data_IF_640774911852
#
_entry.id   IF_640774911852
#
_cell.length_a   1.000
_cell.length_b   1.000
_cell.length_c   1.000
_cell.angle_alpha   90.00
_cell.angle_beta   90.00
_cell.angle_gamma   90.00
#
_symmetry.space_group_name_H-M   'P 1'
#
loop_
_entity.id
_entity.type
_entity.pdbx_description
1 polymer ?
#
# COMPACT_ATOMS: atom_id res chain seq x y z
N UNK A 1 12.94 6.81 -34.50
CA UNK A 1 12.25 5.56 -34.81
C UNK A 1 13.27 4.37 -34.73
N UNK A 2 13.43 4.08 -33.22
CA UNK A 2 14.24 2.54 -33.62
C UNK A 2 13.19 1.39 -33.04
N UNK A 3 12.40 0.72 -34.12
CA UNK A 3 12.05 -0.35 -33.71
C UNK A 3 12.20 -1.63 -32.64
N UNK A 4 11.94 -1.74 -31.36
CA UNK A 4 12.37 -3.28 -30.83
C UNK A 4 11.50 -4.59 -31.55
N UNK A 5 12.02 -4.55 -32.28
CA UNK A 5 11.67 -6.35 -33.01
C UNK A 5 12.03 -6.78 -31.63
N UNK A 6 10.68 -8.53 -31.74
CA UNK A 6 10.65 -9.74 -31.25
C UNK A 6 12.73 -9.82 -30.71
N UNK A 7 12.64 -10.09 -29.62
CA UNK A 7 14.25 -10.74 -29.32
C UNK A 7 14.63 -12.11 -30.11
N UNK A 8 14.95 -11.74 -31.44
CA UNK A 8 15.33 -13.17 -32.83
C UNK A 8 15.66 -14.37 -32.03
N UNK A 9 15.34 -15.72 -32.73
CA UNK A 9 15.77 -16.60 -32.37
C UNK A 9 17.28 -16.89 -32.58
N UNK A 10 18.09 -16.34 -32.97
CA UNK A 10 19.57 -16.16 -32.70
C UNK A 10 19.57 -15.52 -31.44
N UNK A 11 19.21 -14.08 -30.56
CA UNK A 11 19.04 -13.72 -29.49
C UNK A 11 18.79 -14.69 -28.78
N UNK A 12 17.76 -15.38 -28.55
CA UNK A 12 16.84 -16.96 -27.72
C UNK A 12 18.29 -18.12 -27.74
N UNK A 13 19.05 -18.46 -29.18
CA UNK A 13 19.78 -19.50 -29.04
C UNK A 13 21.02 -19.27 -28.35
N UNK A 14 21.75 -17.50 -28.17
CA UNK A 14 22.57 -17.87 -27.59
C UNK A 14 22.70 -17.57 -26.02
N UNK A 15 21.41 -16.65 -25.27
CA UNK A 15 21.10 -17.00 -24.30
C UNK A 15 20.86 -18.47 -23.67
N UNK A 16 20.21 -19.50 -24.50
CA UNK A 16 20.38 -20.29 -23.96
C UNK A 16 21.83 -20.81 -23.82
N UNK A 17 22.68 -21.13 -24.91
CA UNK A 17 24.16 -21.76 -24.45
C UNK A 17 24.80 -20.54 -23.85
N UNK A 18 24.44 -19.61 -23.12
CA UNK A 18 24.86 -19.32 -22.04
C UNK A 18 24.71 -19.44 -20.80
N UNK A 19 23.68 -20.40 -20.34
CA UNK A 19 23.41 -20.96 -19.87
C UNK A 19 23.69 -22.49 -19.71
N UNK A 20 23.62 -23.46 -20.92
CA UNK A 20 24.78 -24.29 -21.46
C UNK A 20 25.77 -24.19 -20.27
N UNK A 21 26.90 -23.25 -20.83
CA UNK A 21 28.37 -22.84 -20.51
C UNK A 21 28.24 -23.02 -18.94
N UNK A 22 27.11 -22.15 -18.32
CA UNK A 22 27.44 -21.71 -16.87
C UNK A 22 27.20 -23.08 -16.13
N UNK A 23 26.37 -24.29 -16.60
CA UNK A 23 25.77 -25.51 -15.77
C UNK A 23 26.91 -26.25 -15.89
N UNK A 24 27.16 -26.17 -17.21
CA UNK A 24 28.63 -27.35 -17.67
C UNK A 24 30.02 -27.16 -16.52
N UNK A 25 29.87 -25.38 -16.75
CA UNK A 25 31.33 -25.24 -15.52
C UNK A 25 30.97 -25.81 -14.07
N UNK A 26 29.96 -25.36 -13.61
CA UNK A 26 29.72 -25.91 -12.27
C UNK A 26 29.46 -27.09 -12.30
N UNK A 27 29.23 -28.13 -13.55
CA UNK A 27 29.24 -29.64 -13.18
C UNK A 27 30.04 -30.04 -13.19
N UNK A 28 31.65 -29.15 -13.35
CA UNK A 28 32.69 -29.67 -13.11
C UNK A 28 32.80 -30.62 -11.40
N UNK A 29 32.70 -29.95 -10.74
CA UNK A 29 32.09 -30.62 -9.11
C UNK A 29 30.70 -31.04 -9.08
N UNK A 30 30.73 -32.29 -8.08
CA UNK A 30 29.23 -32.99 -8.11
C UNK A 30 28.06 -32.29 -7.23
N UNK A 31 27.27 -31.21 -8.31
CA UNK A 31 26.71 -30.54 -7.54
C UNK A 31 25.19 -30.85 -7.65
N UNK A 32 24.68 -30.67 -6.44
CA UNK A 32 23.26 -30.52 -6.26
C UNK A 32 22.14 -29.55 -7.19
N UNK A 33 21.20 -30.13 -7.95
CA UNK A 33 20.09 -28.65 -8.40
C UNK A 33 20.01 -27.16 -7.83
N UNK A 34 20.14 -27.60 -6.04
CA UNK A 34 19.63 -26.61 -5.22
C UNK A 34 21.26 -25.66 -5.14
N UNK A 35 22.39 -26.00 -5.71
CA UNK A 35 23.33 -25.23 -5.26
C UNK A 35 23.70 -24.97 -6.76
N UNK A 36 23.43 -25.25 -7.94
CA UNK A 36 23.33 -24.60 -9.33
C UNK A 36 22.66 -23.35 -9.28
N UNK A 37 21.12 -23.34 -9.01
CA UNK A 37 20.75 -22.34 -9.15
C UNK A 37 20.83 -21.36 -7.87
N UNK A 38 21.78 -21.92 -7.31
CA UNK A 38 22.26 -20.68 -5.98
C UNK A 38 23.64 -20.23 -6.70
N UNK A 39 24.06 -20.53 -7.63
CA UNK A 39 25.34 -20.24 -8.71
C UNK A 39 24.90 -18.75 -9.27
N UNK A 40 26.09 -17.95 -8.80
CA UNK A 40 25.86 -16.24 -9.35
C UNK A 40 25.68 -16.40 -10.63
N UNK A 41 26.41 -17.21 -11.93
CA UNK A 41 26.63 -17.25 -13.21
C UNK A 41 25.06 -17.99 -14.11
N UNK A 42 24.96 -19.59 -13.15
CA UNK A 42 23.60 -20.06 -13.87
C UNK A 42 22.69 -19.19 -13.69
N UNK A 43 22.48 -18.16 -12.15
CA UNK A 43 21.39 -17.73 -11.99
C UNK A 43 21.05 -16.48 -12.96
N UNK A 44 22.30 -15.78 -12.89
CA UNK A 44 22.39 -14.64 -14.19
C UNK A 44 21.86 -15.25 -15.67
N UNK A 45 22.56 -15.97 -16.11
CA UNK A 45 22.36 -16.79 -17.77
C UNK A 45 20.82 -17.30 -17.61
N UNK A 46 20.29 -18.35 -16.38
CA UNK A 46 18.18 -18.61 -15.78
C UNK A 46 18.02 -17.00 -16.32
N UNK A 47 18.03 -16.01 -15.66
CA UNK A 47 17.69 -14.57 -15.72
C UNK A 47 17.36 -14.43 -17.19
N UNK A 48 18.42 -14.16 -18.19
CA UNK A 48 18.36 -13.88 -19.40
C UNK A 48 17.68 -14.86 -20.04
N UNK A 49 17.30 -16.15 -20.12
CA UNK A 49 16.78 -16.89 -20.79
C UNK A 49 15.18 -16.48 -20.09
N UNK A 50 14.57 -16.52 -19.11
CA UNK A 50 13.37 -15.86 -18.81
C UNK A 50 12.67 -14.41 -19.10
N UNK A 51 13.95 -13.60 -19.11
CA UNK A 51 13.38 -12.58 -19.92
C UNK A 51 13.21 -12.60 -21.27
N UNK A 52 14.05 -13.03 -22.15
CA UNK A 52 13.35 -13.55 -23.63
C UNK A 52 12.61 -14.00 -24.19
N UNK A 53 12.36 -15.19 -23.27
CA UNK A 53 10.64 -16.02 -23.35
C UNK A 53 9.81 -14.96 -23.19
N UNK A 54 9.94 -14.04 -22.27
CA UNK A 54 8.77 -13.27 -21.84
C UNK A 54 8.48 -11.87 -22.72
N UNK A 55 9.69 -11.57 -23.26
CA UNK A 55 9.58 -10.84 -24.51
C UNK A 55 9.28 -11.27 -25.94
N UNK A 56 9.32 -12.51 -25.73
CA UNK A 56 8.63 -13.39 -26.74
C UNK A 56 7.51 -13.44 -26.34
N UNK A 57 6.76 -13.25 -25.45
CA UNK A 57 5.15 -13.82 -24.93
C UNK A 57 5.28 -15.10 -24.52
N UNK A 58 5.84 -15.69 -24.18
CA UNK A 58 6.07 -17.33 -24.29
C UNK A 58 6.01 -17.21 -22.03
N UNK A 59 6.55 -16.11 -21.54
CA UNK A 59 6.38 -16.40 -20.42
C UNK A 59 5.76 -15.46 -20.29
N UNK A 60 5.26 -15.14 -18.60
CA UNK A 60 4.14 -14.44 -17.37
C UNK A 60 5.24 -13.38 -16.89
N UNK A 61 6.26 -12.63 -17.41
CA UNK A 61 7.06 -12.00 -16.59
C UNK A 61 6.83 -10.61 -15.91
N UNK A 62 6.55 -10.28 -14.74
CA UNK A 62 7.39 -11.32 -13.90
C UNK A 62 6.73 -12.37 -13.32
N UNK A 63 7.48 -13.64 -13.59
CA UNK A 63 7.07 -15.02 -13.03
C UNK A 63 6.90 -14.93 -11.42
N UNK A 64 5.42 -14.32 -10.94
CA UNK A 64 5.11 -13.51 -9.74
C UNK A 64 5.85 -13.23 -9.23
N UNK A 65 6.52 -11.98 -9.30
CA UNK A 65 7.15 -10.86 -8.55
C UNK A 65 6.23 -10.21 -7.29
N UNK A 66 5.48 -11.73 -6.54
CA UNK A 66 4.80 -11.43 -5.12
C UNK A 66 5.86 -11.05 -3.99
N UNK A 67 5.46 -10.15 -3.42
CA UNK A 67 6.30 -10.08 -2.39
C UNK A 67 7.11 -11.04 -1.49
N UNK A 68 8.54 -10.98 -1.90
CA UNK A 68 9.35 -12.13 -1.35
C UNK A 68 9.50 -12.45 0.24
N UNK A 69 9.44 -13.81 0.31
CA UNK A 69 9.98 -13.53 1.82
C UNK A 69 11.01 -12.94 2.74
N UNK A 70 11.89 -12.25 1.77
CA UNK A 70 12.99 -11.47 2.16
C UNK A 70 12.18 -9.89 2.15
N UNK A 71 11.56 -9.92 1.16
CA UNK A 71 10.49 -8.19 1.12
C UNK A 71 9.86 -7.95 2.08
N UNK A 72 8.97 -9.29 2.37
CA UNK A 72 8.11 -9.00 4.19
C UNK A 72 8.59 -8.97 4.64
N UNK A 73 9.83 -9.52 5.10
CA UNK A 73 10.64 -9.61 6.37
C UNK A 73 11.34 -8.00 6.43
N UNK A 74 11.64 -7.37 5.75
CA UNK A 74 12.21 -5.94 5.41
C UNK A 74 11.07 -5.00 5.47
N UNK A 75 10.24 -5.05 5.14
CA UNK A 75 8.79 -4.48 4.88
C UNK A 75 8.13 -4.39 6.94
N UNK A 76 8.02 -5.54 7.28
CA UNK A 76 8.25 -5.68 8.78
C UNK A 76 8.79 -4.95 9.67
N UNK A 77 9.90 -4.80 9.32
CA UNK A 77 11.25 -4.20 10.09
C UNK A 77 10.64 -2.56 9.88
N UNK A 78 10.77 -2.22 8.71
CA UNK A 78 10.04 -0.80 8.31
C UNK A 78 8.84 -0.51 9.32
N UNK A 79 7.58 -1.48 8.97
CA UNK A 79 7.04 -1.21 9.86
C UNK A 79 6.77 -0.82 11.46
N UNK A 80 7.72 -1.33 11.94
CA UNK A 80 8.23 -2.05 13.78
C UNK A 80 9.00 -0.86 13.98
N UNK A 81 9.63 -0.14 12.62
CA UNK A 81 10.82 1.08 13.30
C UNK A 81 9.44 2.32 12.93
N UNK A 82 8.63 2.70 12.26
CA UNK A 82 8.08 3.60 11.84
C UNK A 82 6.40 3.39 11.75
N UNK A 83 5.91 3.28 13.16
CA UNK A 83 4.33 2.94 13.47
C UNK A 83 3.72 3.94 12.56
N UNK A 84 2.29 3.63 12.69
CA UNK A 84 1.00 4.32 11.94
C UNK A 84 0.94 5.86 13.12
N UNK A 85 1.20 6.74 12.44
CA UNK A 85 1.04 8.14 13.20
C UNK A 85 -0.01 8.61 14.18
N UNK A 86 -0.08 8.63 15.00
CA UNK A 86 -1.55 8.59 15.81
C UNK A 86 -2.14 10.13 15.65
N UNK A 87 -1.33 10.90 14.90
CA UNK A 87 -2.14 12.58 14.77
C UNK A 87 -1.44 13.05 13.42
N UNK A 88 -1.32 14.00 12.77
CA UNK A 88 -1.49 14.56 11.68
C UNK A 88 -0.19 15.69 12.06
N UNK A 89 -0.31 16.25 13.21
CA UNK A 89 0.61 17.53 13.60
C UNK A 89 2.43 17.07 13.90
N UNK A 90 3.32 17.64 13.77
CA UNK A 90 4.90 17.87 13.14
C UNK A 90 5.65 16.92 12.93
N UNK A 91 4.48 15.78 11.79
CA UNK A 91 5.34 15.78 10.79
C UNK A 91 5.52 16.11 9.48
N UNK A 92 6.75 16.15 8.83
CA UNK A 92 7.36 16.39 7.70
C UNK A 92 6.83 15.91 6.50
N UNK A 93 6.44 16.89 5.35
CA UNK A 93 5.70 16.11 4.03
C UNK A 93 6.11 14.63 3.91
N UNK A 94 7.38 14.93 3.87
CA UNK A 94 8.16 13.23 3.54
C UNK A 94 8.10 12.01 4.37
N UNK A 95 7.87 12.26 5.56
CA UNK A 95 6.92 11.54 6.64
C UNK A 95 5.91 10.78 6.43
N UNK A 96 4.70 11.56 6.12
CA UNK A 96 3.80 11.62 5.17
C UNK A 96 3.80 10.93 4.52
N UNK A 97 4.56 10.64 3.54
CA UNK A 97 4.14 9.64 1.93
C UNK A 97 4.97 9.17 2.40
N UNK A 98 5.74 8.61 3.63
CA UNK A 98 6.43 7.49 4.14
C UNK A 98 5.53 6.64 4.93
N UNK A 99 4.72 7.49 5.84
CA UNK A 99 4.02 6.74 6.13
C UNK A 99 2.51 5.67 5.55
N UNK A 100 2.13 6.83 4.73
CA UNK A 100 1.17 6.44 3.70
C UNK A 100 2.05 5.14 2.85
N UNK A 101 2.91 5.17 1.95
CA UNK A 101 3.87 4.21 1.77
C UNK A 101 3.85 2.98 2.25
N UNK A 102 4.24 2.51 4.05
CA UNK A 102 4.47 1.67 4.80
C UNK A 102 2.57 1.31 5.18
N UNK A 103 1.85 1.98 4.79
CA UNK A 103 0.33 1.80 6.28
C UNK A 103 -0.44 1.60 5.19
N UNK A 104 -0.68 2.91 3.81
CA UNK A 104 -1.15 2.88 3.02
C UNK A 104 -2.64 3.50 3.82
N UNK A 105 -3.88 2.83 3.93
CA UNK A 105 -4.93 3.27 4.61
C UNK A 105 -5.12 3.69 5.66
N UNK A 106 -4.84 2.56 6.42
CA UNK A 106 -4.40 3.09 7.62
C UNK A 106 -3.76 4.52 8.20
N UNK A 107 -2.84 5.16 7.59
CA UNK A 107 -2.18 6.29 7.66
C UNK A 107 -3.02 7.20 7.09
N UNK A 108 -3.56 6.98 5.34
CA UNK A 108 -4.45 8.51 5.01
C UNK A 108 -5.34 8.65 5.87
N UNK A 109 -6.51 7.40 6.46
CA UNK A 109 -7.36 7.81 7.77
C UNK A 109 -7.06 9.11 8.45
N UNK A 110 -5.99 9.07 8.96
CA UNK A 110 -5.15 10.06 10.13
C UNK A 110 -4.42 11.30 9.26
N UNK A 111 -3.72 11.28 8.34
CA UNK A 111 -3.16 12.17 7.52
C UNK A 111 -4.22 13.26 6.80
N UNK A 112 -5.14 12.25 5.71
CA UNK A 112 -5.94 13.44 5.02
C UNK A 112 -7.28 12.88 5.52
N UNK A 113 -8.39 13.00 6.50
CA UNK A 113 -9.05 12.48 6.94
C UNK A 113 -10.59 13.07 6.03
N UNK A 114 -10.49 14.41 5.32
CA UNK A 114 -11.59 14.64 4.06
C UNK A 114 -11.50 13.48 3.16
N UNK A 115 -10.06 13.24 2.43
CA UNK A 115 -10.07 12.38 1.32
C UNK A 115 -10.14 11.25 1.56
N UNK A 116 -9.70 10.34 2.53
CA UNK A 116 -10.26 9.14 3.46
C UNK A 116 -12.20 8.74 3.34
N UNK A 117 -12.63 9.65 3.98
CA UNK A 117 -14.39 9.92 3.58
C UNK A 117 -14.58 9.84 2.72
N UNK A 118 -14.59 10.60 1.77
CA UNK A 118 -14.38 10.92 0.27
C UNK A 118 -14.32 9.90 -0.91
N UNK A 119 -13.08 8.96 -0.52
CA UNK A 119 -12.84 7.68 -1.38
C UNK A 119 -13.31 6.50 -0.49
N UNK A 120 -14.34 6.73 0.36
CA UNK A 120 -14.89 5.45 0.76
C UNK A 120 -13.61 4.83 1.69
N UNK A 121 -12.63 5.28 2.04
CA UNK A 121 -11.84 4.34 3.15
C UNK A 121 -12.23 4.72 4.85
N UNK A 122 -13.03 5.04 4.89
CA UNK A 122 -13.70 4.98 6.10
C UNK A 122 -15.33 4.41 6.49
N UNK A 123 -15.45 3.82 7.22
CA UNK A 123 -16.42 3.05 7.43
C UNK A 123 -17.36 3.93 7.65
N UNK A 124 -18.83 3.88 6.87
CA UNK A 124 -19.75 5.42 7.00
C UNK A 124 -20.54 4.58 7.72
N UNK A 125 -20.66 5.13 9.18
CA UNK A 125 -21.66 4.67 10.18
C UNK A 125 -22.60 4.80 9.37
N UNK A 126 -23.11 3.62 8.75
CA UNK A 126 -25.41 3.70 9.21
C UNK A 126 -25.48 3.74 9.97
N UNK A 127 -26.19 5.13 10.05
CA UNK A 127 -27.47 5.33 10.99
C UNK A 127 -28.62 4.70 10.73
N UNK A 128 -28.70 3.42 10.90
CA UNK A 128 -29.71 2.71 10.84
C UNK A 128 -31.32 3.34 11.35
N UNK A 129 -31.68 4.43 11.08
CA UNK A 129 -32.56 4.94 12.09
C UNK A 129 -33.87 4.25 11.89
N UNK A 130 -33.79 3.30 12.78
CA UNK A 130 -34.89 2.55 13.36
C UNK A 130 -35.16 2.33 14.87
N UNK A 131 -34.06 2.42 15.17
CA UNK A 131 -34.08 2.31 16.68
C UNK A 131 -33.58 3.41 17.51
N UNK A 132 -33.31 4.47 17.07
CA UNK A 132 -32.69 5.32 18.25
C UNK A 132 -33.21 6.87 18.34
N UNK A 133 -34.76 7.39 17.29
CA UNK A 133 -35.45 8.79 17.81
C UNK A 133 -36.29 8.30 18.67
N UNK A 134 -37.03 7.11 19.48
CA UNK A 134 -37.63 6.43 20.44
C UNK A 134 -37.34 7.18 22.19
N UNK A 135 -36.86 8.13 22.34
CA UNK A 135 -36.97 8.27 23.97
C UNK A 135 -36.27 10.28 23.55
N UNK A 136 -36.61 10.95 22.73
CA UNK A 136 -36.98 12.17 23.49
C UNK A 136 -38.30 12.52 23.91
N UNK A 137 -38.34 12.92 25.21
CA UNK A 137 -39.32 13.21 25.53
C UNK A 137 -39.77 14.94 25.63
N UNK A 138 -40.24 15.45 24.69
CA UNK A 138 -40.52 16.60 24.33
C UNK A 138 -42.20 16.63 24.45
N UNK A 139 -42.94 17.04 25.91
CA UNK A 139 -43.80 18.31 25.47
C UNK A 139 -45.44 17.63 25.70
N UNK A 140 -45.89 17.52 26.56
CA UNK A 140 -47.77 17.44 27.41
C UNK A 140 -47.86 17.77 28.40
N UNK A 141 -47.99 18.58 28.63
CA UNK A 141 -49.30 19.72 29.35
C UNK A 141 -49.31 19.30 30.93
N UNK A 142 -48.81 20.06 31.98
CA UNK A 142 -49.37 19.79 33.58
C UNK A 142 -48.03 20.56 34.56
N UNK A 143 -48.53 21.97 34.79
CA UNK A 143 -47.52 22.79 36.07
C UNK A 143 -46.66 23.03 36.43
N UNK A 144 -46.87 23.96 36.66
CA UNK A 144 -45.94 24.95 37.70
C UNK A 144 -44.52 24.72 37.96
N UNK A 145 -43.50 25.62 37.49
CA UNK A 145 -41.93 25.49 38.27
C UNK A 145 -41.13 26.56 37.32
N UNK A 146 -41.31 27.98 38.27
CA UNK A 146 -40.44 29.00 38.03
C UNK A 146 -38.94 28.33 37.67
N UNK A 147 -38.00 28.96 36.38
CA UNK A 147 -37.07 29.66 36.75
C UNK A 147 -36.58 30.05 35.21
N UNK A 148 -36.44 31.29 35.14
CA UNK A 148 -35.98 32.47 34.10
C UNK A 148 -34.38 31.99 33.94
N UNK A 149 -33.49 31.37 33.15
CA UNK A 149 -32.43 31.94 32.72
C UNK A 149 -32.09 32.16 30.77
N UNK A 150 -32.90 32.91 30.44
CA UNK A 150 -32.58 32.95 29.40
C UNK A 150 -30.93 33.31 28.62
N UNK A 151 -30.37 32.89 27.47
CA UNK A 151 -29.36 33.23 26.81
C UNK A 151 -29.49 34.04 26.06
N UNK A 152 -28.33 35.05 25.58
CA UNK A 152 -28.58 35.56 23.98
C UNK A 152 -28.38 37.31 24.22
N UNK A 153 -27.52 37.74 24.03
CA UNK A 153 -27.46 39.19 23.84
C UNK A 153 -27.29 39.78 22.69
N UNK A 154 -27.39 41.23 22.51
CA UNK A 154 -27.48 42.45 21.31
C UNK A 154 -28.02 43.59 22.45
N UNK A 155 -27.26 44.73 22.31
CA UNK A 155 -26.31 45.26 21.24
C UNK A 155 -26.99 47.19 21.49
N UNK A 156 -25.71 48.00 21.66
CA UNK A 156 -26.51 49.15 21.34
C UNK A 156 -26.00 50.21 22.80
N UNK A 157 -24.87 51.42 23.20
CA UNK A 157 -25.54 52.56 22.40
C UNK A 157 -25.68 53.23 23.65
N UNK A 158 -24.78 54.82 23.46
CA UNK A 158 -24.28 55.51 23.72
C UNK A 158 -24.33 56.94 24.69
N UNK A 159 -23.37 57.87 24.48
CA UNK A 159 -23.50 58.97 25.35
C UNK A 159 -24.29 59.40 26.36
N UNK A 160 -23.82 60.04 27.46
CA UNK A 160 -22.97 61.36 27.28
C UNK A 160 -21.72 60.76 28.89
#
# INVERSE_FOLDING_TARGET
AGGTGPAGPVDGELRARYLESAVYACLAEPSGIRELVRHPDVRWALAEVRVGLAEAGMLRYPLRLGPTAAARRRLRVLRTAFPVPANRRGLSDRDRLLAVALHGEAALRVLVPRFALRAGLTDRVRITEKDMLRHWPRGGSGGAGHTYCGGGGCGGGGSE
#
